data_IF_321382603500
#
_entry.id   IF_321382603500
#
_cell.length_a   1.000
_cell.length_b   1.000
_cell.length_c   1.000
_cell.angle_alpha   90.00
_cell.angle_beta   90.00
_cell.angle_gamma   90.00
#
_symmetry.space_group_name_H-M   'P 1'
#
loop_
_entity.id
_entity.type
_entity.pdbx_description
1 polymer ?
#
# COMPACT_ATOMS: atom_id res chain seq x y z
N UNK A 1 -1.96 -33.88 35.16
CA UNK A 1 -1.85 -33.47 34.02
C UNK A 1 -2.19 -31.81 34.30
N UNK A 2 -1.33 -31.07 34.12
CA UNK A 2 -0.43 -29.66 34.26
C UNK A 2 -1.12 -28.76 33.36
N UNK A 3 -1.64 -27.99 34.14
CA UNK A 3 -2.59 -26.52 33.45
C UNK A 3 -2.08 -25.80 32.55
N UNK A 4 -0.36 -25.46 33.04
CA UNK A 4 0.78 -24.98 32.25
C UNK A 4 1.30 -25.54 30.67
N UNK A 5 0.82 -26.80 30.60
CA UNK A 5 0.71 -27.49 28.99
C UNK A 5 0.04 -26.49 28.45
N UNK A 6 -1.21 -26.99 29.04
CA UNK A 6 -2.61 -26.22 27.77
C UNK A 6 -2.24 -24.73 27.33
N UNK A 7 -2.08 -24.06 28.51
CA UNK A 7 -1.15 -22.48 28.02
C UNK A 7 -0.46 -22.28 27.16
N UNK A 8 0.29 -22.59 27.34
CA UNK A 8 1.57 -22.85 26.26
C UNK A 8 1.07 -23.48 24.96
N UNK A 9 0.18 -24.30 24.91
CA UNK A 9 -0.09 -25.00 23.92
C UNK A 9 -1.24 -23.93 22.64
N UNK A 10 -2.09 -23.27 23.90
CA UNK A 10 -3.22 -22.18 23.33
C UNK A 10 -1.75 -21.08 22.46
N UNK A 11 -1.41 -20.46 23.06
CA UNK A 11 -0.13 -19.35 22.76
C UNK A 11 0.21 -19.49 21.65
N UNK A 12 1.21 -21.10 21.10
CA UNK A 12 1.50 -21.38 20.27
C UNK A 12 0.59 -21.63 19.20
N UNK A 13 -0.92 -22.17 19.34
CA UNK A 13 -1.52 -21.88 18.26
C UNK A 13 -2.02 -20.70 17.91
N UNK A 14 -1.84 -20.00 18.40
CA UNK A 14 -2.74 -18.51 18.05
C UNK A 14 -1.98 -17.63 17.97
N UNK A 15 0.07 -17.73 17.82
CA UNK A 15 0.62 -17.26 17.21
C UNK A 15 1.01 -17.89 15.84
N UNK A 16 0.68 -19.46 15.75
CA UNK A 16 0.70 -20.08 14.54
C UNK A 16 -0.01 -19.64 13.35
N UNK A 17 -1.30 -19.40 13.57
CA UNK A 17 -2.53 -19.40 13.36
C UNK A 17 -2.36 -17.60 12.92
N UNK A 18 -2.26 -16.79 13.72
CA UNK A 18 -2.00 -15.26 12.83
C UNK A 18 -0.83 -15.59 11.98
N UNK A 19 0.34 -16.39 11.81
CA UNK A 19 1.19 -15.92 11.44
C UNK A 19 0.58 -17.06 9.96
N UNK A 20 -0.01 -17.29 10.08
CA UNK A 20 -0.99 -18.58 8.68
C UNK A 20 -1.58 -17.55 8.22
N UNK A 21 -2.36 -16.51 8.72
CA UNK A 21 -3.51 -15.66 7.80
C UNK A 21 -2.72 -14.27 7.18
N UNK A 22 -1.39 -14.11 7.84
CA UNK A 22 -0.32 -13.08 7.05
C UNK A 22 -0.03 -13.74 5.99
N UNK A 23 0.10 -15.20 5.87
CA UNK A 23 1.40 -15.88 4.58
C UNK A 23 0.32 -16.14 3.06
N UNK A 24 -0.76 -15.73 3.35
CA UNK A 24 -1.94 -15.93 2.46
C UNK A 24 -1.68 -14.84 1.47
N UNK A 25 -0.78 -14.95 0.12
CA UNK A 25 -0.90 -13.92 -0.91
C UNK A 25 -2.18 -14.64 -1.38
N UNK A 26 -3.47 -13.66 -1.63
CA UNK A 26 -4.54 -13.50 -1.97
C UNK A 26 -4.17 -13.21 -3.53
N UNK A 27 -5.23 -13.25 -4.54
CA UNK A 27 -5.10 -12.84 -5.83
C UNK A 27 -6.64 -12.67 -6.07
N UNK A 28 -6.67 -11.56 -6.93
CA UNK A 28 -8.46 -10.88 -7.36
C UNK A 28 -8.31 -10.62 -8.45
N UNK A 29 -9.17 -11.60 -9.42
CA UNK A 29 -9.30 -11.23 -11.01
C UNK A 29 -9.99 -9.84 -11.32
N UNK A 30 -9.42 -9.03 -11.72
CA UNK A 30 -9.98 -7.58 -12.39
C UNK A 30 -9.72 -7.94 -13.51
N UNK A 31 -11.04 -7.88 -14.34
CA UNK A 31 -11.34 -7.97 -15.86
C UNK A 31 -10.57 -9.05 -17.02
N UNK A 32 -10.27 -10.25 -16.47
CA UNK A 32 -9.47 -10.87 -16.47
C UNK A 32 -7.61 -11.19 -16.39
N UNK A 33 -7.78 -10.31 -15.55
CA UNK A 33 -5.74 -9.68 -15.40
C UNK A 33 -6.05 -10.44 -13.57
N UNK A 34 -5.14 -11.28 -13.07
CA UNK A 34 -4.79 -11.21 -11.75
C UNK A 34 -4.02 -10.14 -11.00
N UNK A 35 -4.70 -9.52 -10.06
CA UNK A 35 -4.53 -8.66 -9.46
C UNK A 35 -3.79 -9.06 -8.03
N UNK A 36 -2.61 -8.53 -7.82
CA UNK A 36 -2.37 -9.54 -6.41
C UNK A 36 -2.50 -8.63 -4.83
N UNK A 37 -3.14 -8.94 -3.41
CA UNK A 37 -3.34 -8.62 -2.97
C UNK A 37 -2.05 -9.48 -2.34
N UNK A 38 -1.92 -8.24 -1.62
CA UNK A 38 -0.44 -8.54 -0.01
C UNK A 38 -1.27 -7.93 0.94
N UNK A 39 -0.70 -8.90 1.82
CA UNK A 39 -1.60 -8.67 3.51
C UNK A 39 0.44 -8.31 4.26
N UNK A 40 0.09 -6.97 4.88
CA UNK A 40 1.67 -6.91 5.12
C UNK A 40 1.15 -6.59 6.69
N UNK A 41 0.05 -7.28 7.74
CA UNK A 41 -0.36 -7.14 9.26
C UNK A 41 -0.99 -5.40 9.15
N UNK A 42 -1.10 -4.59 8.68
CA UNK A 42 -1.42 -3.64 8.54
C UNK A 42 -2.78 -3.49 7.84
N UNK A 43 -3.52 -4.52 7.21
CA UNK A 43 -4.40 -4.28 6.06
C UNK A 43 -4.07 -5.30 5.00
N UNK A 44 -5.11 -5.14 4.38
CA UNK A 44 -5.07 -6.04 2.60
C UNK A 44 -4.69 -5.24 1.65
N UNK A 45 -3.32 -5.02 0.99
CA UNK A 45 -3.19 -3.69 0.02
C UNK A 45 -3.41 -4.44 -1.16
N UNK A 46 -3.84 -3.60 -2.13
CA UNK A 46 -3.83 -4.15 -3.94
C UNK A 46 -2.77 -3.67 -4.41
N UNK A 47 -1.90 -4.54 -5.27
CA UNK A 47 -0.83 -4.26 -6.04
C UNK A 47 -1.03 -2.81 -7.30
N UNK A 48 -0.59 -1.55 -7.18
CA UNK A 48 -1.30 -0.51 -8.36
C UNK A 48 -0.57 -1.21 -9.79
N UNK A 49 0.51 -1.37 -9.38
CA UNK A 49 0.79 -2.01 -10.67
C UNK A 49 0.21 -3.09 -11.55
N UNK A 50 0.21 -4.17 -11.12
CA UNK A 50 -0.81 -4.88 -11.38
C UNK A 50 -2.10 -4.04 -12.30
N UNK A 51 -3.01 -3.08 -11.26
CA UNK A 51 -4.03 -2.54 -11.27
C UNK A 51 -3.40 -1.68 -13.09
N UNK A 52 -2.74 -1.00 -13.05
CA UNK A 52 -2.07 -0.40 -13.94
C UNK A 52 -1.96 -0.87 -15.51
N UNK A 53 -1.53 -2.17 -15.13
CA UNK A 53 -1.62 -3.77 -16.40
C UNK A 53 -3.03 -3.66 -16.84
N UNK A 54 -3.86 -3.54 -15.95
CA UNK A 54 -5.63 -3.45 -16.84
C UNK A 54 -5.82 -2.29 -17.44
N UNK A 55 -5.13 -1.68 -17.63
CA UNK A 55 -5.35 -0.13 -18.63
C UNK A 55 -4.66 -0.26 -19.63
N UNK A 56 -4.01 -0.09 -19.69
CA UNK A 56 -2.56 -0.29 -20.56
C UNK A 56 -1.19 -1.39 -20.36
N UNK A 57 -0.57 -1.79 -21.66
CA UNK A 57 0.53 -2.73 -21.48
C UNK A 57 1.43 -1.54 -21.27
N UNK A 58 1.62 -0.42 -21.06
CA UNK A 58 2.67 0.40 -20.65
C UNK A 58 2.30 1.11 -19.40
N UNK A 59 2.39 0.25 -18.47
CA UNK A 59 2.22 0.36 -17.41
C UNK A 59 2.74 1.14 -16.27
N UNK A 60 4.33 1.73 -16.53
CA UNK A 60 4.95 2.87 -16.48
C UNK A 60 4.21 4.23 -16.92
N UNK A 61 3.76 3.94 -17.75
CA UNK A 61 2.95 5.64 -18.09
C UNK A 61 2.05 5.99 -17.33
N UNK A 62 1.36 4.91 -17.16
CA UNK A 62 -0.46 5.27 -16.67
C UNK A 62 0.12 5.43 -14.58
N UNK A 63 0.80 4.52 -14.60
CA UNK A 63 1.40 4.96 -12.91
C UNK A 63 2.04 6.47 -12.59
N UNK A 64 3.37 6.88 -13.93
CA UNK A 64 3.43 8.28 -13.87
C UNK A 64 2.47 9.42 -14.02
N UNK A 65 1.40 9.05 -15.09
CA UNK A 65 0.12 9.75 -14.96
C UNK A 65 -0.72 10.44 -13.76
N UNK A 66 -0.73 8.82 -13.38
CA UNK A 66 -1.58 8.54 -11.74
C UNK A 66 -0.89 9.69 -10.58
N UNK A 67 0.37 9.79 -10.71
CA UNK A 67 1.48 10.10 -9.69
C UNK A 67 1.47 11.69 -10.00
N UNK A 68 1.52 12.01 -11.45
CA UNK A 68 1.39 13.81 -11.20
C UNK A 68 0.06 14.47 -10.60
N UNK A 69 -1.05 13.67 -10.99
CA UNK A 69 -2.45 14.28 -10.73
C UNK A 69 -2.99 14.25 -9.51
N UNK A 70 -2.98 15.66 -9.60
CA UNK A 70 -2.90 16.62 -8.03
C UNK A 70 -4.29 15.58 -7.19
N UNK A 71 -5.26 15.25 -8.36
CA UNK A 71 -7.11 14.60 -7.93
C UNK A 71 -6.33 13.01 -7.18
N UNK A 72 -5.63 12.21 -7.82
CA UNK A 72 -4.95 11.24 -7.24
C UNK A 72 -4.21 11.15 -6.19
N UNK A 73 -3.07 12.39 -6.45
CA UNK A 73 -2.16 12.40 -5.04
C UNK A 73 -3.35 13.00 -3.59
N UNK A 74 -4.15 13.88 -4.03
CA UNK A 74 -5.06 14.00 -3.27
C UNK A 74 -6.10 12.80 -2.22
N UNK A 75 -6.52 12.10 -3.42
CA UNK A 75 -7.33 10.75 -2.96
C UNK A 75 -6.64 10.00 -2.02
N UNK A 76 -5.21 9.25 -2.37
CA UNK A 76 -3.84 8.78 -2.01
C UNK A 76 -3.57 9.14 -0.50
N UNK A 77 -3.55 10.78 -0.19
CA UNK A 77 -3.22 11.37 1.00
C UNK A 77 -4.32 11.11 1.83
N UNK A 78 -5.80 11.18 1.40
CA UNK A 78 -7.06 10.88 2.21
C UNK A 78 -7.31 9.89 2.44
N UNK A 79 -7.02 8.79 1.94
CA UNK A 79 -6.71 7.31 2.31
C UNK A 79 -5.47 7.01 3.47
N UNK A 80 -4.67 7.70 3.44
CA UNK A 80 -3.59 7.53 4.55
C UNK A 80 -3.93 7.86 5.73
N UNK A 81 -4.45 8.66 5.59
CA UNK A 81 -5.25 9.98 6.66
C UNK A 81 -5.74 8.88 7.62
N UNK A 82 -6.78 8.39 6.55
CA UNK A 82 -8.31 7.25 6.84
C UNK A 82 -7.39 6.25 7.55
N UNK A 83 -6.04 5.61 7.20
CA UNK A 83 -5.84 3.97 7.53
C UNK A 83 -4.59 4.14 7.65
N UNK A 84 -3.18 5.11 8.03
CA UNK A 84 -2.39 4.74 8.98
C UNK A 84 -1.87 5.75 9.23
N UNK A 85 -2.07 5.42 10.75
CA UNK A 85 -2.17 6.25 12.17
C UNK A 85 -0.46 6.56 12.08
N UNK A 86 0.57 6.64 11.62
CA UNK A 86 1.65 7.00 11.29
C UNK A 86 2.03 7.70 10.06
N UNK A 87 1.26 8.16 9.47
CA UNK A 87 1.17 8.93 8.21
C UNK A 87 2.16 10.57 8.70
N UNK A 88 2.71 10.84 7.81
CA UNK A 88 3.25 11.99 8.01
C UNK A 88 2.23 12.95 6.88
N UNK A 89 1.72 13.76 7.41
CA UNK A 89 0.74 14.95 7.08
C UNK A 89 1.83 16.10 6.16
N UNK A 90 3.09 16.28 7.04
CA UNK A 90 3.47 17.56 6.84
C UNK A 90 4.24 17.43 5.71
N UNK A 91 5.00 16.54 5.67
CA UNK A 91 5.98 15.00 3.95
C UNK A 91 4.98 15.59 3.41
N UNK A 92 4.08 15.02 3.36
CA UNK A 92 2.94 14.68 2.34
C UNK A 92 2.80 15.94 1.90
N UNK A 93 2.28 16.93 2.60
CA UNK A 93 1.22 18.68 2.17
C UNK A 93 2.90 19.08 0.92
N UNK A 94 3.78 18.98 1.41
CA UNK A 94 5.44 19.70 0.04
C UNK A 94 5.04 18.56 -0.86
N UNK A 95 3.97 17.03 -0.65
CA UNK A 95 4.15 16.85 -2.47
C UNK A 95 3.23 16.78 -3.03
N UNK A 96 1.84 17.25 -2.36
CA UNK A 96 0.26 17.38 -2.99
C UNK A 96 0.55 19.18 -2.91
N UNK A 97 1.30 19.95 -2.42
CA UNK A 97 1.31 21.20 -2.89
C UNK A 97 2.03 21.24 -4.66
N UNK A 98 3.14 20.70 -4.74
CA UNK A 98 3.91 20.64 -6.27
C UNK A 98 2.81 19.80 -7.10
N UNK A 99 2.04 18.68 -6.92
CA UNK A 99 1.82 18.15 -7.49
C UNK A 99 0.73 18.93 -8.55
N UNK A 100 0.37 18.42 -9.59
CA UNK A 100 -0.60 18.94 -10.71
C UNK A 100 0.48 20.06 -11.47
N UNK A 101 1.13 20.52 -11.35
CA UNK A 101 2.23 21.18 -11.85
C UNK A 101 2.44 20.95 -13.35
N UNK A 102 2.95 21.61 -14.30
CA UNK A 102 3.52 20.76 -15.29
C UNK A 102 4.81 20.18 -15.31
N UNK A 103 5.72 20.84 -14.58
CA UNK A 103 7.04 20.55 -14.09
C UNK A 103 7.01 19.34 -13.42
N UNK A 104 5.80 19.14 -12.67
CA UNK A 104 6.10 18.03 -11.45
C UNK A 104 6.26 16.44 -12.09
N UNK A 105 7.51 15.97 -11.29
CA UNK A 105 7.61 14.49 -11.63
C UNK A 105 8.19 14.16 -10.27
N UNK A 106 7.93 12.72 -9.73
CA UNK A 106 8.16 12.41 -8.83
C UNK A 106 9.43 11.38 -9.36
N UNK A 107 10.93 12.55 -9.17
CA UNK A 107 11.88 11.94 -9.54
C UNK A 107 12.64 10.54 -8.65
N UNK A 108 13.99 10.38 -8.71
CA UNK A 108 13.97 9.78 -7.53
C UNK A 108 14.27 10.44 -6.20
N UNK A 109 14.82 11.64 -6.29
CA UNK A 109 14.96 12.71 -5.05
C UNK A 109 13.50 12.70 -4.38
N UNK A 110 12.22 12.52 -5.35
CA UNK A 110 10.87 12.61 -5.24
C UNK A 110 10.45 11.28 -4.14
N UNK A 111 10.93 10.31 -4.79
CA UNK A 111 11.02 9.23 -4.34
C UNK A 111 11.20 8.90 -2.43
N UNK A 112 12.20 9.76 -2.48
CA UNK A 112 12.55 9.42 -0.67
C UNK A 112 11.67 10.56 0.11
N UNK A 113 11.17 11.62 -0.88
CA UNK A 113 10.31 12.14 0.23
C UNK A 113 9.06 11.63 0.40
N UNK A 114 8.61 10.55 -0.76
CA UNK A 114 7.37 10.05 -0.69
C UNK A 114 7.39 8.91 -0.08
N UNK A 115 8.40 8.16 0.33
CA UNK A 115 9.04 7.32 1.24
C UNK A 115 8.62 7.83 2.57
N UNK A 116 9.48 9.10 2.62
CA UNK A 116 9.27 10.13 3.95
C UNK A 116 7.76 10.22 4.53
N UNK A 117 6.70 10.31 3.52
CA UNK A 117 5.39 10.60 3.72
C UNK A 117 4.99 9.28 4.76
N UNK A 118 5.53 7.99 4.53
CA UNK A 118 4.60 6.62 5.52
C UNK A 118 3.95 5.92 4.20
N UNK A 119 3.72 6.30 2.75
CA UNK A 119 2.70 6.17 1.43
C UNK A 119 3.86 5.25 1.02
N UNK A 120 3.52 4.04 2.19
CA UNK A 120 3.94 2.72 1.53
C UNK A 120 3.21 1.94 0.74
N UNK A 121 1.60 2.34 0.91
CA UNK A 121 0.72 1.15 0.79
C UNK A 121 -0.19 0.74 -0.49
N UNK A 122 0.69 1.24 -1.86
CA UNK A 122 -0.04 0.71 -2.98
C UNK A 122 0.57 0.25 -3.77
#
# INVERSE_FOLDING_TARGET
>A
MNTAAYSIQRGLSFALLSFYDMAKKRTINVQGIEVRVQDHGLGEYTCITDIAKTVEQRTNTVIQNWMRNRATINFLGFWEIENNENFNDMEFNVIRNRSGENAFVISQGGRKNWRRTGVERF
#
